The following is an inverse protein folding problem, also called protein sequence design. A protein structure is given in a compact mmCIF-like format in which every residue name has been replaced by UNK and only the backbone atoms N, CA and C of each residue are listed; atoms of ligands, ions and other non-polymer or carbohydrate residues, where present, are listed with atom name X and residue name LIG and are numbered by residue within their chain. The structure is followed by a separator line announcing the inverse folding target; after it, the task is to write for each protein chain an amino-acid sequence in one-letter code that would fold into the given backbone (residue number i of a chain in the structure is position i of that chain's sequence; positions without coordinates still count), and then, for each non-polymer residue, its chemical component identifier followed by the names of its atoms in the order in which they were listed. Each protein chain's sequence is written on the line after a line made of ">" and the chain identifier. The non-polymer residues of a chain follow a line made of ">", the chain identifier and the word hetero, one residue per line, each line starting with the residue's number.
data_IF_787097149665
#
_entry.id   IF_787097149665
#
_cell.length_a   1.000
_cell.length_b   1.000
_cell.length_c   1.000
_cell.angle_alpha   90.00
_cell.angle_beta   90.00
_cell.angle_gamma   90.00
#
_symmetry.space_group_name_H-M   'P 1'
#
loop_
_entity.id
_entity.type
_entity.pdbx_description
1 polymer ?
#
# COMPACT_ATOMS: atom_id res chain seq x y z
N UNK A 1 -34.49 -4.86 -11.88
CA UNK A 1 -34.64 -6.24 -11.24
C UNK A 1 -35.19 -6.22 -10.02
N UNK A 2 -36.46 -6.40 -9.85
CA UNK A 2 -36.94 -6.93 -8.31
C UNK A 2 -36.78 -7.84 -8.24
N UNK A 3 -36.24 -8.19 -7.09
CA UNK A 3 -35.86 -9.46 -6.85
C UNK A 3 -37.14 -10.03 -5.97
N UNK A 4 -37.26 -11.62 -6.43
CA UNK A 4 -38.42 -12.54 -6.20
C UNK A 4 -38.11 -12.83 -4.44
N UNK A 5 -39.25 -12.87 -4.22
CA UNK A 5 -38.92 -13.24 -2.59
C UNK A 5 -38.36 -14.25 -2.47
N UNK A 6 -38.19 -15.18 -3.12
CA UNK A 6 -37.44 -16.26 -2.69
C UNK A 6 -35.94 -15.57 -2.20
N UNK A 7 -35.45 -14.95 -3.31
CA UNK A 7 -33.92 -14.36 -3.36
C UNK A 7 -33.99 -13.56 -1.96
N UNK A 8 -34.54 -13.21 -1.44
CA UNK A 8 -34.66 -12.38 -0.13
C UNK A 8 -34.57 -13.34 1.30
N UNK A 9 -35.59 -14.28 1.11
CA UNK A 9 -35.10 -15.30 1.67
C UNK A 9 -33.86 -15.80 2.46
N UNK A 10 -33.14 -16.02 1.09
CA UNK A 10 -31.86 -16.59 0.80
C UNK A 10 -30.74 -15.76 1.24
N UNK A 11 -31.23 -14.47 0.87
CA UNK A 11 -29.87 -13.79 1.35
C UNK A 11 -30.34 -13.14 2.80
N UNK A 12 -31.58 -13.51 3.51
CA UNK A 12 -31.59 -13.58 5.22
C UNK A 12 -30.79 -14.89 5.78
N UNK A 13 -31.22 -16.02 4.99
CA UNK A 13 -30.67 -17.25 5.36
C UNK A 13 -28.71 -16.75 5.67
N UNK A 14 -28.21 -16.73 4.67
CA UNK A 14 -26.74 -15.96 4.02
C UNK A 14 -26.24 -15.13 5.46
N UNK A 15 -27.49 -14.46 5.72
CA UNK A 15 -26.79 -13.33 6.87
C UNK A 15 -26.72 -13.86 8.10
N UNK A 16 -27.89 -14.68 8.52
CA UNK A 16 -27.80 -15.53 9.89
C UNK A 16 -27.04 -16.48 9.77
N UNK A 17 -26.42 -17.12 8.67
CA UNK A 17 -25.54 -18.02 9.10
C UNK A 17 -24.03 -17.61 9.35
N UNK A 18 -23.52 -15.86 8.70
CA UNK A 18 -22.79 -15.26 8.71
C UNK A 18 -22.70 -14.93 10.34
N UNK A 19 -23.37 -14.33 10.68
CA UNK A 19 -23.90 -13.81 12.20
C UNK A 19 -23.50 -14.90 13.34
N UNK A 20 -24.26 -16.27 12.86
CA UNK A 20 -24.01 -17.00 13.63
C UNK A 20 -22.54 -18.01 13.65
N UNK A 21 -21.93 -17.74 12.81
CA UNK A 21 -20.37 -18.41 12.48
C UNK A 21 -19.48 -16.97 13.08
N UNK A 22 -19.96 -16.25 13.14
CA UNK A 22 -19.04 -14.30 14.02
C UNK A 22 -19.49 -14.44 15.09
N UNK A 23 -20.61 -15.13 16.07
CA UNK A 23 -21.17 -15.20 17.18
C UNK A 23 -19.87 -16.47 17.92
N UNK A 24 -19.29 -17.43 17.10
CA UNK A 24 -18.80 -18.46 17.59
C UNK A 24 -17.09 -17.93 18.11
N UNK A 25 -17.16 -16.88 17.51
CA UNK A 25 -15.53 -16.25 17.46
C UNK A 25 -15.27 -15.55 18.63
N UNK A 26 -14.88 -15.70 20.19
CA UNK A 26 -15.49 -15.27 21.32
C UNK A 26 -14.64 -13.81 20.95
N UNK A 27 -15.37 -12.61 21.56
CA UNK A 27 -14.58 -11.43 21.02
C UNK A 27 -12.99 -10.86 21.98
N UNK A 28 -12.75 -11.98 22.78
CA UNK A 28 -11.36 -12.09 23.54
C UNK A 28 -10.76 -12.28 22.37
N UNK A 29 -10.74 -12.89 21.31
CA UNK A 29 -9.65 -13.31 20.48
C UNK A 29 -9.36 -12.01 19.14
N UNK A 30 -10.00 -11.33 19.46
CA UNK A 30 -9.87 -9.83 18.81
C UNK A 30 -9.30 -8.77 19.49
N UNK A 31 -9.50 -8.68 21.00
CA UNK A 31 -8.82 -7.48 21.78
C UNK A 31 -7.62 -7.20 21.52
N UNK A 32 -6.59 -7.45 21.08
CA UNK A 32 -5.80 -6.82 20.43
C UNK A 32 -5.49 -5.99 18.93
N UNK A 33 -6.57 -6.04 18.68
CA UNK A 33 -6.89 -5.29 16.87
C UNK A 33 -8.08 -3.99 17.60
N UNK A 34 -8.93 -3.93 18.56
CA UNK A 34 -9.18 -2.83 18.72
C UNK A 34 -8.47 -1.22 19.54
N UNK A 35 -7.29 -1.25 19.90
CA UNK A 35 -6.49 -0.84 20.69
C UNK A 35 -5.22 0.16 19.50
N UNK A 36 -5.63 -0.41 18.52
CA UNK A 36 -4.35 0.30 17.46
C UNK A 36 -5.43 0.93 16.48
N UNK A 37 -5.73 2.21 17.14
CA UNK A 37 -6.37 3.32 16.28
C UNK A 37 -5.07 3.25 14.74
N UNK A 38 -4.83 2.92 13.84
CA UNK A 38 -3.79 3.27 13.14
C UNK A 38 -3.99 4.76 12.96
N UNK A 39 -3.32 5.14 13.11
CA UNK A 39 -2.74 7.12 12.90
C UNK A 39 -3.02 6.96 11.60
N UNK A 40 -3.64 7.74 11.27
CA UNK A 40 -4.38 7.74 9.53
C UNK A 40 -3.33 8.79 9.15
N UNK A 41 -2.27 7.96 9.01
CA UNK A 41 -1.04 8.60 8.31
C UNK A 41 -1.26 8.43 7.02
N UNK A 42 -2.23 9.46 6.20
CA UNK A 42 -1.54 10.43 4.72
C UNK A 42 -1.91 9.40 4.17
N UNK A 43 -2.84 8.81 3.46
CA UNK A 43 -3.05 7.60 2.44
C UNK A 43 -1.96 8.35 1.22
N UNK A 44 -0.31 7.89 0.70
CA UNK A 44 0.08 8.33 -0.03
C UNK A 44 -0.94 8.30 -1.62
N UNK A 45 -0.85 8.99 -2.24
CA UNK A 45 -1.24 9.49 -2.94
C UNK A 45 -1.31 8.32 -4.18
N UNK A 46 -2.39 8.21 -4.30
CA UNK A 46 -2.93 6.44 -5.34
C UNK A 46 -3.23 7.55 -6.60
N UNK A 47 -1.98 8.07 -6.97
CA UNK A 47 -1.88 8.35 -8.46
C UNK A 47 -0.68 8.18 -9.27
N UNK A 48 0.48 7.99 -8.56
CA UNK A 48 1.46 7.04 -9.25
C UNK A 48 1.49 5.77 -10.06
N UNK A 49 1.27 5.37 -11.14
CA UNK A 49 1.45 4.37 -11.96
C UNK A 49 2.43 3.61 -11.03
N UNK A 50 2.39 1.95 -11.67
CA UNK A 50 2.89 1.09 -10.79
C UNK A 50 4.39 1.13 -11.14
N UNK A 51 5.28 1.69 -10.06
CA UNK A 51 7.03 1.54 -11.06
C UNK A 51 7.25 0.27 -11.59
N UNK A 52 7.95 0.98 -13.05
CA UNK A 52 8.77 -0.82 -14.16
C UNK A 52 9.94 -1.01 -13.07
N UNK A 53 9.97 -2.08 -12.85
CA UNK A 53 11.39 -2.83 -12.54
C UNK A 53 12.71 -2.40 -13.30
N UNK A 54 13.63 -1.63 -12.71
CA UNK A 54 14.65 -1.25 -13.96
C UNK A 54 15.73 -1.87 -12.82
N UNK A 55 16.74 -2.77 -13.20
CA UNK A 55 17.83 -3.53 -13.00
C UNK A 55 19.01 -2.76 -13.31
N UNK A 56 20.09 -2.14 -12.92
CA UNK A 56 21.22 -1.21 -13.49
C UNK A 56 22.24 -2.14 -12.52
N UNK A 57 23.51 -2.25 -13.26
CA UNK A 57 24.74 -2.57 -12.07
C UNK A 57 25.45 -0.88 -11.87
N UNK A 58 25.38 -1.16 -10.12
CA UNK A 58 26.04 -0.25 -9.93
C UNK A 58 27.14 0.08 -9.56
N UNK A 59 28.50 0.70 -9.39
CA UNK A 59 29.71 0.93 -8.77
C UNK A 59 29.45 0.39 -7.15
N UNK A 60 30.19 -0.19 -6.17
CA UNK A 60 29.90 -0.79 -5.12
C UNK A 60 29.79 0.73 -4.06
N UNK A 61 30.65 1.59 -4.26
CA UNK A 61 30.74 2.73 -3.70
C UNK A 61 29.63 3.73 -4.01
N UNK A 62 28.92 3.78 -5.35
CA UNK A 62 28.07 4.65 -5.53
C UNK A 62 26.81 3.91 -5.08
N UNK A 63 26.33 2.86 -4.83
CA UNK A 63 25.27 2.12 -4.78
C UNK A 63 25.55 2.19 -3.07
N UNK A 64 26.45 2.14 -2.37
CA UNK A 64 26.32 2.15 -0.68
C UNK A 64 26.17 4.02 -0.20
N UNK A 65 26.56 5.20 -1.58
CA UNK A 65 26.01 6.39 -0.90
C UNK A 65 24.44 6.74 -1.18
N UNK A 66 24.21 5.66 -2.36
CA UNK A 66 22.88 5.95 -2.78
C UNK A 66 21.79 5.31 -1.67
N UNK A 67 21.94 4.07 -0.52
CA UNK A 67 21.40 3.62 0.64
C UNK A 67 21.42 4.40 1.54
N UNK A 68 22.82 4.82 2.13
CA UNK A 68 23.15 5.95 3.08
C UNK A 68 21.93 7.39 2.89
N UNK A 69 21.98 7.85 1.39
CA UNK A 69 21.34 8.90 1.37
C UNK A 69 19.45 8.30 1.40
N UNK A 70 19.48 7.26 0.90
CA UNK A 70 17.71 6.88 1.05
C UNK A 70 17.61 6.47 2.15
N UNK A 71 18.30 6.65 3.39
CA UNK A 71 17.75 6.42 5.15
C UNK A 71 17.10 7.40 5.12
N UNK A 72 17.82 8.60 4.82
CA UNK A 72 16.70 10.34 5.22
C UNK A 72 15.96 10.44 4.59
N UNK A 73 15.25 9.93 3.46
CA UNK A 73 14.47 10.32 2.27
C UNK A 73 13.62 9.64 2.20
N UNK A 74 12.18 10.61 2.34
CA UNK A 74 10.92 10.12 2.06
C UNK A 74 10.76 9.39 1.06
N UNK A 75 10.15 8.04 1.04
CA UNK A 75 9.81 7.53 -0.25
C UNK A 75 11.48 6.63 -0.31
N UNK A 76 11.87 6.68 0.38
CA UNK A 76 13.77 5.73 -0.07
C UNK A 76 13.68 5.69 -1.15
N UNK A 77 14.97 4.75 -1.50
CA UNK A 77 15.72 4.81 -2.47
C UNK A 77 15.08 5.18 -4.15
N UNK A 78 13.83 4.73 -4.33
CA UNK A 78 13.43 5.37 -5.36
C UNK A 78 13.10 6.73 -5.55
N UNK A 79 12.76 7.49 -4.62
CA UNK A 79 13.02 8.92 -4.12
C UNK A 79 13.96 9.52 -4.82
N UNK A 80 14.84 8.89 -4.36
CA UNK A 80 16.03 9.38 -4.29
C UNK A 80 16.76 9.32 -6.12
N UNK A 81 16.40 8.21 -6.78
CA UNK A 81 16.39 7.71 -7.86
C UNK A 81 15.86 8.47 -8.83
N UNK A 82 14.58 8.86 -8.69
CA UNK A 82 13.64 9.95 -9.41
C UNK A 82 14.37 10.76 -9.53
N UNK A 83 14.41 11.48 -8.48
CA UNK A 83 14.82 13.00 -8.08
C UNK A 83 16.31 13.43 -9.14
N UNK A 84 17.40 12.33 -8.90
CA UNK A 84 18.80 12.14 -9.70
C UNK A 84 18.52 11.83 -11.22
N UNK A 85 17.70 11.22 -11.52
CA UNK A 85 17.10 11.15 -12.64
C UNK A 85 16.96 12.83 -13.50
N UNK A 86 15.64 13.06 -12.57
CA UNK A 86 15.20 14.16 -13.53
C UNK A 86 16.08 15.44 -13.98
N UNK A 87 16.84 15.68 -12.55
CA UNK A 87 18.23 16.48 -12.66
C UNK A 87 18.74 16.12 -13.74
N UNK A 88 19.55 15.08 -14.01
CA UNK A 88 20.35 14.81 -15.11
C UNK A 88 19.65 14.94 -16.62
N UNK A 89 18.46 14.65 -16.45
CA UNK A 89 17.33 14.99 -18.10
C UNK A 89 17.26 16.51 -18.21
N UNK A 90 17.23 17.05 -16.75
CA UNK A 90 16.98 18.68 -16.92
C UNK A 90 18.56 19.40 -17.23
N UNK A 91 19.45 18.89 -16.86
CA UNK A 91 21.08 19.20 -17.10
C UNK A 91 21.06 18.64 -18.43
N UNK A 92 20.91 17.90 -18.93
CA UNK A 92 21.17 17.80 -20.69
C UNK A 92 20.34 18.13 -21.73
N UNK A 93 19.16 18.77 -21.39
CA UNK A 93 18.68 19.27 -22.12
C UNK A 93 19.06 20.90 -22.27
N UNK A 94 19.93 21.74 -21.33
CA UNK A 94 20.34 22.79 -21.46
C UNK A 94 21.90 22.91 -22.71
N UNK A 95 22.05 21.77 -23.17
CA UNK A 95 23.21 21.19 -24.19
C UNK A 95 23.21 21.12 -25.60
#
# INVERSE_FOLDING_TARGET
>A
MTMKKTDLVKNLAKKLERDQKTAAIPQRFGQGAASVVPKRETRPDKGAGKPVPVVCRLPAELAARLRETAVAHEGGVNAVVTEALLRWFEAGKGS
#
